data_IF_527516097071
#
_entry.id   IF_527516097071
#
_cell.length_a   1.000
_cell.length_b   1.000
_cell.length_c   1.000
_cell.angle_alpha   90.00
_cell.angle_beta   90.00
_cell.angle_gamma   90.00
#
_symmetry.space_group_name_H-M   'P 1'
#
loop_
_entity.id
_entity.type
_entity.pdbx_description
1 polymer ?
#
# COMPACT_ATOMS: atom_id res chain seq x y z
N UNK A 1 -12.99 15.96 9.76
CA UNK A 1 -14.51 15.61 8.96
C UNK A 1 -15.53 15.04 9.61
N UNK A 2 -16.54 15.39 9.40
CA UNK A 2 -17.83 14.10 9.52
C UNK A 2 -17.85 13.12 8.68
N UNK A 3 -18.24 12.30 9.59
CA UNK A 3 -18.07 10.79 8.61
C UNK A 3 -18.87 10.83 7.93
N UNK A 4 -20.32 11.45 7.34
CA UNK A 4 -21.10 11.44 6.35
C UNK A 4 -20.48 12.12 4.95
N UNK A 5 -18.85 12.59 5.28
CA UNK A 5 -18.24 13.51 4.55
C UNK A 5 -17.55 13.20 3.33
N UNK A 6 -16.74 11.67 3.96
CA UNK A 6 -16.10 10.27 3.77
C UNK A 6 -16.53 9.73 2.65
N UNK A 7 -16.14 9.84 1.48
CA UNK A 7 -16.34 9.00 0.02
C UNK A 7 -15.41 7.78 -0.16
N UNK A 8 -14.78 8.06 0.57
CA UNK A 8 -13.68 6.55 0.03
C UNK A 8 -13.08 6.61 1.38
N UNK A 9 -12.33 5.09 1.65
CA UNK A 9 -11.36 4.77 2.74
C UNK A 9 -10.93 3.42 2.46
N UNK A 10 -10.00 3.92 2.76
CA UNK A 10 -8.80 2.22 2.81
C UNK A 10 -8.54 1.57 4.58
N UNK A 11 -8.16 0.66 4.39
CA UNK A 11 -7.57 -0.12 5.85
C UNK A 11 -6.65 -0.74 4.90
N UNK A 12 -5.42 -0.38 5.95
CA UNK A 12 -4.43 -1.01 5.62
C UNK A 12 -3.27 -1.55 6.82
N UNK A 13 -2.69 -3.03 6.35
CA UNK A 13 -1.71 -3.78 6.95
C UNK A 13 -0.38 -2.95 7.38
N UNK A 14 0.42 -2.75 8.64
CA UNK A 14 1.69 -2.15 8.29
C UNK A 14 2.33 -2.78 6.95
N UNK A 15 2.37 -3.75 7.06
CA UNK A 15 3.21 -4.50 5.40
C UNK A 15 2.47 -3.86 4.16
N UNK A 16 1.57 -3.31 4.10
CA UNK A 16 0.96 -3.31 3.06
C UNK A 16 1.14 -1.31 2.78
N UNK A 17 0.87 -0.82 3.93
CA UNK A 17 1.63 0.74 3.68
C UNK A 17 2.91 1.05 3.67
N UNK A 18 3.68 0.05 3.59
CA UNK A 18 5.53 -0.09 3.11
C UNK A 18 5.35 0.64 1.68
N UNK A 19 4.29 0.69 0.69
CA UNK A 19 4.34 0.88 -0.57
C UNK A 19 4.85 2.86 -0.74
N UNK A 20 4.32 3.30 0.21
CA UNK A 20 4.21 4.76 0.85
C UNK A 20 5.10 5.06 1.88
N UNK A 21 5.64 3.91 2.89
CA UNK A 21 6.36 4.32 3.73
C UNK A 21 7.94 4.09 3.49
N UNK A 22 8.14 2.41 3.33
CA UNK A 22 9.34 1.81 3.20
C UNK A 22 10.25 2.07 2.09
N UNK A 23 8.96 1.90 0.93
CA UNK A 23 9.42 1.75 -0.41
C UNK A 23 9.57 3.16 -1.49
N UNK A 24 8.45 3.97 -1.02
CA UNK A 24 8.78 5.59 -1.03
C UNK A 24 8.07 5.21 -2.88
N UNK A 25 7.36 4.03 -3.00
CA UNK A 25 7.04 4.22 -4.53
C UNK A 25 6.21 5.29 -4.96
N UNK A 26 5.36 5.86 -3.87
CA UNK A 26 3.87 6.47 -4.13
C UNK A 26 4.32 7.52 -2.85
N UNK A 27 3.13 8.23 -2.35
CA UNK A 27 2.65 9.08 -0.97
C UNK A 27 1.01 8.61 -1.03
N UNK A 28 0.73 8.77 0.03
CA UNK A 28 -0.63 8.50 0.42
C UNK A 28 -1.84 8.80 -0.23
N UNK A 29 -1.79 9.91 -1.19
CA UNK A 29 -2.90 10.26 -2.02
C UNK A 29 -2.47 9.17 -3.26
N UNK A 30 -1.67 9.19 -3.60
CA UNK A 30 -1.04 8.01 -4.95
C UNK A 30 -1.41 6.44 -4.40
N UNK A 31 -1.80 6.30 -3.37
CA UNK A 31 -2.27 4.72 -2.88
C UNK A 31 -3.67 4.87 -3.02
N UNK A 32 -4.01 6.08 -2.76
CA UNK A 32 -5.57 6.59 -2.97
C UNK A 32 -6.24 6.17 -4.38
N UNK A 33 -5.48 6.47 -5.29
CA UNK A 33 -5.32 6.54 -6.74
C UNK A 33 -4.84 5.19 -7.02
N UNK A 34 -4.36 4.31 -6.57
CA UNK A 34 -4.15 2.96 -6.96
C UNK A 34 -4.91 2.29 -6.29
N UNK A 35 -5.51 2.77 -5.19
CA UNK A 35 -7.09 1.70 -5.05
C UNK A 35 -8.39 1.81 -5.79
N UNK A 36 -8.02 3.47 -6.07
CA UNK A 36 -9.35 3.82 -6.67
C UNK A 36 -9.14 3.37 -8.43
N UNK A 37 -8.11 3.26 -9.16
CA UNK A 37 -8.38 2.61 -10.38
C UNK A 37 -7.64 1.21 -10.24
N UNK A 38 -7.08 0.51 -9.76
CA UNK A 38 -6.74 -0.68 -9.77
C UNK A 38 -7.20 -1.66 -8.74
N UNK A 39 -7.92 -1.56 -7.71
CA UNK A 39 -8.24 -1.79 -6.34
C UNK A 39 -6.82 -2.44 -5.05
N UNK A 40 -7.01 -2.66 -4.22
CA UNK A 40 -6.25 -3.63 -3.16
C UNK A 40 -5.01 -4.44 -4.11
N UNK A 41 -5.52 -5.50 -5.07
CA UNK A 41 -4.47 -6.10 -5.60
C UNK A 41 -3.51 -5.85 -6.31
N UNK A 42 -3.27 -4.56 -6.70
CA UNK A 42 -1.90 -3.99 -7.62
C UNK A 42 -1.75 -3.29 -6.46
N UNK A 43 -2.01 -2.47 -5.31
CA UNK A 43 -1.04 -2.20 -4.19
C UNK A 43 -0.58 -3.64 -3.85
N UNK A 44 -0.42 -4.20 -3.34
CA UNK A 44 -0.05 -5.82 -3.13
C UNK A 44 0.90 -6.15 -4.14
N UNK A 45 0.52 -5.94 -5.29
CA UNK A 45 1.20 -6.24 -6.20
C UNK A 45 2.53 -5.38 -6.48
N UNK A 46 2.53 -4.28 -6.06
CA UNK A 46 3.67 -2.91 -6.05
C UNK A 46 4.29 -3.56 -4.93
N UNK A 47 4.01 -3.65 -3.90
CA UNK A 47 4.69 -4.59 -2.47
C UNK A 47 5.46 -5.51 -3.01
N UNK A 48 5.00 -6.38 -3.54
CA UNK A 48 5.55 -7.56 -3.79
C UNK A 48 6.75 -7.28 -5.17
N UNK A 49 6.50 -5.85 -6.00
CA UNK A 49 7.67 -6.24 -7.37
C UNK A 49 8.90 -5.38 -6.43
N UNK A 50 9.01 -4.49 -5.46
CA UNK A 50 9.80 -3.83 -4.89
C UNK A 50 10.79 -4.94 -3.91
N UNK A 51 10.29 -5.89 -3.24
CA UNK A 51 10.48 -6.46 -2.69
C UNK A 51 11.27 -7.79 -2.94
N UNK A 52 10.88 -7.70 -4.48
CA UNK A 52 11.89 -9.08 -6.03
C UNK A 52 13.03 -8.07 -6.24
N UNK A 53 12.02 -6.69 -6.87
CA UNK A 53 13.37 -6.16 -7.37
C UNK A 53 14.94 -5.53 -6.24
N UNK A 54 14.61 -6.11 -4.84
CA UNK A 54 15.70 -5.90 -3.77
C UNK A 54 16.05 -7.07 -2.77
N UNK A 55 15.78 -8.30 -3.32
CA UNK A 55 15.72 -9.73 -2.89
C UNK A 55 16.83 -9.39 -1.55
N UNK A 56 18.07 -8.96 -1.16
CA UNK A 56 19.05 -8.66 0.37
C UNK A 56 18.45 -7.47 0.96
N UNK A 57 17.68 -7.07 0.06
CA UNK A 57 17.17 -5.68 1.08
C UNK A 57 18.56 -4.50 1.15
N UNK A 58 19.44 -4.36 0.18
CA UNK A 58 20.29 -3.58 0.05
C UNK A 58 19.91 -2.21 -0.49
N UNK A 59 18.70 -2.17 -0.91
CA UNK A 59 17.91 -0.66 -1.69
C UNK A 59 16.93 0.13 -0.22
N UNK A 60 16.29 -1.22 0.04
CA UNK A 60 15.73 -1.17 1.44
C UNK A 60 15.29 -1.88 3.11
N UNK A 61 16.52 -1.35 3.78
CA UNK A 61 17.01 -2.14 4.70
C UNK A 61 15.88 -2.41 5.78
N UNK A 62 15.84 -3.92 6.00
CA UNK A 62 14.62 -4.73 6.02
C UNK A 62 15.33 -5.86 6.93
N UNK A 63 13.98 -6.23 7.89
CA UNK A 63 14.83 -7.39 8.67
C UNK A 63 13.96 -8.61 7.45
N UNK A 64 13.03 -8.60 7.24
CA UNK A 64 12.15 -9.83 6.56
C UNK A 64 12.13 -9.03 4.93
N UNK A 65 12.47 -10.01 3.90
CA UNK A 65 12.02 -9.67 2.46
C UNK A 65 10.26 -9.85 2.34
N UNK A 66 9.43 -10.45 2.62
CA UNK A 66 8.32 -10.38 2.57
C UNK A 66 7.57 -9.94 4.20
N UNK A 67 6.48 -9.21 3.93
CA UNK A 67 5.72 -9.17 5.08
C UNK A 67 4.25 -9.26 5.01
N UNK A 68 3.55 -9.46 6.02
CA UNK A 68 1.99 -10.14 5.82
C UNK A 68 1.37 -8.61 5.05
N UNK A 69 0.70 -8.79 3.83
CA UNK A 69 0.12 -7.02 3.18
C UNK A 69 -1.45 -7.48 3.02
N UNK A 70 -2.08 -6.96 3.75
CA UNK A 70 -3.40 -6.85 3.72
C UNK A 70 -3.88 -5.36 3.36
N UNK A 71 -4.99 -5.07 2.39
CA UNK A 71 -6.09 -3.73 2.05
C UNK A 71 -7.07 -4.03 2.20
N UNK A 72 -7.75 -3.22 2.19
CA UNK A 72 -9.50 -3.45 1.99
C UNK A 72 -9.54 -1.38 1.61
N UNK A 73 -11.06 -1.79 0.51
CA UNK A 73 -10.73 -0.59 0.24
C UNK A 73 -12.65 -0.24 0.17
N UNK A 74 -13.16 0.73 0.75
CA UNK A 74 -14.43 0.92 0.85
C UNK A 74 -14.43 2.18 0.22
N UNK A 75 -16.05 2.33 -0.93
CA UNK A 75 -16.02 3.40 -1.79
C UNK A 75 -17.64 4.10 -1.69
N UNK A 76 -18.38 4.64 -1.55
CA UNK A 76 -20.07 4.75 -1.60
C UNK A 76 -20.34 5.00 -0.07
N UNK A 77 -19.68 5.64 0.80
CA UNK A 77 -20.38 5.98 2.31
C UNK A 77 -20.37 6.84 2.41
#
# INVERSE_FOLDING_TARGET
MPASDVRALALLSDGASRVAGRFALTDWPGIMRTLANHGPAELLSQNRAAEHDDPDGSRWPRRKIHDDATAAYVTGL
#
